data_IF_191759817342
#
_entry.id   IF_191759817342
#
_cell.length_a   1.000
_cell.length_b   1.000
_cell.length_c   1.000
_cell.angle_alpha   90.00
_cell.angle_beta   90.00
_cell.angle_gamma   90.00
#
_symmetry.space_group_name_H-M   'P 1'
#
loop_
_entity.id
_entity.type
_entity.pdbx_description
1 polymer ?
#
# COMPACT_ATOMS: atom_id res chain seq x y z
N UNK A 1 -9.42 -10.74 -30.70
CA UNK A 1 -8.87 -11.68 -31.27
C UNK A 1 -9.71 -11.93 -32.76
N UNK A 2 -10.34 -10.60 -33.47
CA UNK A 2 -10.93 -11.67 -34.66
C UNK A 2 -10.01 -10.65 -35.82
N UNK A 3 -9.31 -9.77 -35.80
CA UNK A 3 -8.42 -9.19 -36.52
C UNK A 3 -6.96 -9.38 -36.33
N UNK A 4 -6.49 -10.67 -36.26
CA UNK A 4 -4.82 -11.25 -36.71
C UNK A 4 -5.05 -12.20 -36.97
N UNK A 5 -4.35 -13.03 -37.99
CA UNK A 5 -4.47 -14.27 -38.30
C UNK A 5 -3.05 -14.73 -37.70
N UNK A 6 -2.67 -15.60 -36.79
CA UNK A 6 -1.74 -16.34 -36.52
C UNK A 6 -1.11 -15.43 -35.47
N UNK A 7 -1.84 -14.97 -34.25
CA UNK A 7 -1.08 -14.13 -33.68
C UNK A 7 0.39 -14.96 -32.33
N UNK A 8 1.84 -14.12 -32.70
CA UNK A 8 2.43 -14.53 -31.99
C UNK A 8 2.32 -14.51 -30.97
N UNK A 9 1.96 -14.93 -29.43
CA UNK A 9 1.83 -14.29 -28.14
C UNK A 9 3.50 -14.63 -27.66
N UNK A 10 4.06 -12.92 -27.30
CA UNK A 10 5.50 -13.09 -27.13
C UNK A 10 5.04 -12.82 -25.58
N UNK A 11 5.48 -13.61 -24.47
CA UNK A 11 5.50 -13.27 -23.14
C UNK A 11 7.10 -13.02 -22.70
N UNK A 12 7.16 -11.86 -22.61
CA UNK A 12 8.88 -11.06 -21.99
C UNK A 12 8.36 -11.08 -20.51
N UNK A 13 9.46 -11.99 -19.35
CA UNK A 13 9.47 -12.31 -18.06
C UNK A 13 7.97 -13.57 -17.67
N UNK A 14 8.62 -13.83 -16.25
CA UNK A 14 7.48 -14.74 -15.64
C UNK A 14 6.59 -13.68 -15.09
N UNK A 15 5.33 -14.74 -15.24
CA UNK A 15 4.11 -13.87 -15.05
C UNK A 15 4.27 -14.13 -13.30
N UNK A 16 3.91 -12.75 -13.06
CA UNK A 16 4.53 -12.06 -11.44
C UNK A 16 6.08 -12.30 -10.73
N UNK A 17 6.72 -12.01 -11.52
CA UNK A 17 8.04 -11.58 -11.39
C UNK A 17 8.19 -10.13 -10.56
N UNK A 18 6.69 -9.43 -10.39
CA UNK A 18 7.40 -8.18 -10.36
C UNK A 18 6.84 -8.36 -8.28
N UNK A 19 6.38 -9.14 -7.75
CA UNK A 19 6.08 -9.66 -6.20
C UNK A 19 7.13 -10.44 -5.61
N UNK A 20 7.71 -11.05 -5.99
CA UNK A 20 8.54 -12.22 -5.44
C UNK A 20 9.44 -11.83 -4.12
N UNK A 21 9.71 -10.13 -4.43
CA UNK A 21 10.31 -9.56 -3.24
C UNK A 21 9.39 -8.91 -2.23
N UNK A 22 8.06 -9.39 -2.66
CA UNK A 22 6.99 -8.81 -1.98
C UNK A 22 6.73 -9.23 -0.76
N UNK A 23 7.17 -9.04 0.87
CA UNK A 23 5.91 -10.11 1.92
C UNK A 23 4.63 -9.49 1.92
N UNK A 24 3.41 -10.38 1.67
CA UNK A 24 2.33 -10.14 1.76
C UNK A 24 1.50 -10.77 3.27
N UNK A 25 1.46 -9.60 4.17
CA UNK A 25 0.38 -9.82 5.35
C UNK A 25 -0.97 -9.08 5.26
N UNK A 26 -1.28 -9.81 6.00
CA UNK A 26 -2.99 -8.83 6.48
C UNK A 26 -2.96 -8.78 7.71
N UNK A 27 -4.07 -7.87 7.77
CA UNK A 27 -4.40 -7.81 9.59
C UNK A 27 -6.04 -8.45 9.48
N UNK A 28 -6.81 -8.74 10.03
CA UNK A 28 -8.07 -9.46 10.46
C UNK A 28 -8.55 -8.48 11.60
N UNK A 29 -9.43 -7.33 11.05
CA UNK A 29 -10.04 -6.38 12.34
C UNK A 29 -11.46 -6.27 12.11
N UNK A 30 -11.95 -5.38 12.46
CA UNK A 30 -13.44 -4.96 12.41
C UNK A 30 -13.25 -3.42 12.06
N UNK A 31 -14.58 -2.91 11.36
CA UNK A 31 -14.78 -2.31 10.37
C UNK A 31 -14.67 -0.64 11.26
N UNK A 32 -14.77 -0.58 12.28
CA UNK A 32 -14.49 0.47 13.42
C UNK A 32 -12.74 0.86 13.67
N UNK A 33 -12.32 -0.47 13.56
CA UNK A 33 -11.02 -0.51 14.06
C UNK A 33 -9.95 -0.16 12.73
N UNK A 34 -10.33 0.00 11.85
CA UNK A 34 -10.24 -0.10 10.85
C UNK A 34 -8.48 1.04 10.46
N UNK A 35 -9.16 2.14 10.54
CA UNK A 35 -7.99 3.76 11.00
C UNK A 35 -7.15 3.38 11.95
N UNK A 36 -7.59 2.83 13.45
CA UNK A 36 -6.59 2.58 14.46
C UNK A 36 -5.66 1.48 14.06
N UNK A 37 -6.23 0.63 13.40
CA UNK A 37 -5.05 -0.58 12.99
C UNK A 37 -4.17 -0.02 11.87
N UNK A 38 -4.49 0.67 10.74
CA UNK A 38 -3.63 1.64 9.89
C UNK A 38 -2.40 2.76 10.73
N UNK A 39 -2.60 3.28 11.67
CA UNK A 39 -2.07 4.02 12.57
C UNK A 39 -1.25 3.55 13.40
N UNK A 40 -1.65 2.71 13.69
CA UNK A 40 -0.80 1.68 14.74
C UNK A 40 0.43 0.72 13.78
N UNK A 41 -0.03 0.32 12.56
CA UNK A 41 0.95 0.48 11.41
C UNK A 41 2.30 0.79 11.29
N UNK A 42 1.85 2.26 10.97
CA UNK A 42 2.26 3.15 10.86
C UNK A 42 3.84 3.74 12.02
N UNK A 43 2.95 3.36 13.12
CA UNK A 43 3.62 4.08 14.24
C UNK A 43 4.74 2.90 14.32
N UNK A 44 4.33 2.03 13.96
CA UNK A 44 5.56 0.81 14.06
C UNK A 44 6.52 0.90 13.13
N UNK A 45 6.56 1.19 12.08
CA UNK A 45 7.20 1.76 11.06
C UNK A 45 7.65 3.22 10.70
N UNK A 46 8.56 3.47 11.13
CA UNK A 46 8.64 4.98 11.30
C UNK A 46 9.30 5.19 9.86
N UNK A 47 9.95 4.24 9.34
CA UNK A 47 10.86 4.61 8.10
C UNK A 47 9.85 4.12 6.70
N UNK A 48 8.32 3.84 6.87
CA UNK A 48 7.44 3.83 5.82
C UNK A 48 7.44 5.19 4.88
N UNK A 49 7.42 4.77 3.65
CA UNK A 49 7.60 5.27 2.31
C UNK A 49 6.48 4.75 1.56
N UNK A 50 5.56 4.88 1.13
CA UNK A 50 4.77 4.03 1.03
C UNK A 50 2.74 4.44 0.31
N UNK A 51 1.96 3.86 -0.49
CA UNK A 51 1.15 4.18 -0.67
C UNK A 51 0.02 3.28 0.31
N UNK A 52 -1.33 4.29 0.65
CA UNK A 52 -2.36 3.58 1.17
C UNK A 52 -3.88 3.85 0.43
N UNK A 53 -4.06 2.42 -0.37
CA UNK A 53 -5.36 2.45 -1.48
C UNK A 53 -6.42 2.06 -0.74
N UNK A 54 -7.59 3.66 -0.73
CA UNK A 54 -8.92 3.50 -0.43
C UNK A 54 -9.59 3.11 -1.52
N UNK A 55 -10.87 2.60 -1.08
CA UNK A 55 -12.18 2.63 -2.46
C UNK A 55 -12.97 3.40 -3.36
N UNK A 56 -12.82 5.07 -2.00
CA UNK A 56 -13.69 5.87 -2.84
C UNK A 56 -12.77 7.02 -2.69
N UNK A 57 -13.06 8.20 -3.47
CA UNK A 57 -12.31 9.54 -3.34
C UNK A 57 -12.64 10.08 -1.78
N UNK A 58 -13.86 10.21 -1.67
CA UNK A 58 -14.23 10.74 -0.11
C UNK A 58 -13.82 9.97 1.01
N UNK A 59 -13.43 8.31 0.89
CA UNK A 59 -12.56 7.44 2.17
C UNK A 59 -11.10 7.81 2.24
N UNK A 60 -10.54 8.11 0.82
CA UNK A 60 -9.09 8.29 0.09
C UNK A 60 -8.95 9.93 0.93
N UNK A 61 -10.03 11.01 1.40
CA UNK A 61 -9.41 12.33 1.70
C UNK A 61 -9.68 12.11 3.09
N UNK A 62 -10.99 11.48 3.79
CA UNK A 62 -11.10 11.11 5.08
C UNK A 62 -9.58 10.78 5.88
N UNK A 63 -9.09 9.79 5.03
CA UNK A 63 -7.85 8.62 5.85
C UNK A 63 -6.85 10.07 5.60
N UNK A 64 -6.95 10.40 4.46
CA UNK A 64 -5.61 11.75 4.23
C UNK A 64 -5.90 12.55 5.54
N UNK A 65 -6.77 13.56 5.71
CA UNK A 65 -7.23 14.02 6.57
C UNK A 65 -7.20 13.76 7.93
N UNK A 66 -7.60 12.68 8.27
CA UNK A 66 -7.07 11.86 9.92
C UNK A 66 -5.54 11.54 10.05
N UNK A 67 -4.71 11.27 8.88
CA UNK A 67 -3.40 11.17 8.83
C UNK A 67 -2.85 12.48 9.42
N UNK A 68 -3.19 13.16 8.41
CA UNK A 68 -2.55 14.93 8.58
C UNK A 68 -2.97 15.37 10.16
N UNK A 69 -3.99 15.22 10.47
CA UNK A 69 -4.35 15.98 11.72
C UNK A 69 -3.32 15.14 13.08
N UNK A 70 -3.03 13.92 12.94
CA UNK A 70 -2.67 12.91 13.90
C UNK A 70 -0.64 13.36 13.61
N UNK A 71 -1.14 13.82 12.74
CA UNK A 71 0.46 14.92 12.72
C UNK A 71 1.32 14.00 11.78
N UNK A 72 1.17 13.47 10.69
CA UNK A 72 2.01 12.64 9.96
C UNK A 72 1.80 12.95 8.40
N UNK A 73 3.68 13.19 7.69
CA UNK A 73 3.38 13.77 6.53
C UNK A 73 2.44 13.03 5.63
N UNK A 74 1.02 13.45 5.00
CA UNK A 74 0.41 12.12 4.26
C UNK A 74 -0.46 13.52 3.40
N UNK A 75 -0.69 13.01 2.08
CA UNK A 75 -1.59 13.75 1.06
C UNK A 75 -2.61 12.66 0.66
N UNK A 76 -3.71 13.15 -0.37
CA UNK A 76 -4.77 12.38 -0.47
C UNK A 76 -4.43 12.60 -2.69
N UNK A 77 -4.40 11.67 -2.93
CA UNK A 77 -4.68 11.72 -4.29
C UNK A 77 -5.35 10.56 -4.81
N UNK A 78 -6.61 11.59 -5.94
CA UNK A 78 -8.12 11.01 -6.04
C UNK A 78 -8.56 11.99 -7.29
N UNK A 79 -9.70 11.61 -7.85
CA UNK A 79 -10.01 12.30 -9.20
C UNK A 79 -10.00 13.81 -9.50
N UNK A 80 -10.41 14.15 -7.95
CA UNK A 80 -11.44 15.35 -7.83
C UNK A 80 -10.27 16.74 -7.55
N UNK A 81 -8.31 16.69 -7.93
CA UNK A 81 -8.10 17.03 -7.49
C UNK A 81 -7.53 17.68 -9.16
N UNK A 82 -7.19 19.08 -9.30
CA UNK A 82 -6.99 19.42 -10.18
C UNK A 82 -5.42 18.82 -11.02
N UNK A 83 -4.92 18.83 -12.13
CA UNK A 83 -4.15 18.93 -12.40
C UNK A 83 -3.00 19.14 -11.94
N UNK A 84 -3.07 20.80 -11.35
CA UNK A 84 -1.76 21.26 -10.75
C UNK A 84 -1.48 20.75 -9.59
N UNK A 85 -2.64 20.24 -8.00
CA UNK A 85 -2.80 20.21 -7.18
C UNK A 85 -1.68 18.73 -7.39
N UNK A 86 -2.21 17.39 -8.33
CA UNK A 86 -2.12 16.18 -8.34
C UNK A 86 -0.51 16.24 -9.06
N UNK A 87 -0.02 17.65 -9.25
CA UNK A 87 1.39 17.59 -9.89
C UNK A 87 2.67 17.93 -8.32
N UNK A 88 1.63 18.84 -7.89
CA UNK A 88 2.18 19.47 -6.48
C UNK A 88 2.01 18.02 -5.30
N UNK A 89 1.34 17.33 -5.39
CA UNK A 89 1.67 16.18 -4.96
C UNK A 89 2.43 15.50 -4.83
N UNK A 90 2.55 14.60 -6.09
CA UNK A 90 3.56 13.33 -6.51
C UNK A 90 5.20 14.63 -6.25
N UNK A 91 4.91 15.92 -6.83
CA UNK A 91 6.36 16.43 -6.50
C UNK A 91 6.76 16.09 -5.10
N UNK A 92 5.98 16.63 -4.48
CA UNK A 92 6.83 16.47 -2.68
C UNK A 92 6.43 14.92 -2.24
N UNK A 93 5.64 14.17 -3.05
CA UNK A 93 5.86 12.48 -2.61
C UNK A 93 7.31 12.03 -3.73
N UNK A 94 7.36 12.19 -4.15
CA UNK A 94 8.59 12.06 -5.04
C UNK A 94 9.94 12.66 -4.32
N UNK A 95 9.77 14.22 -3.44
CA UNK A 95 11.24 14.56 -3.01
C UNK A 95 10.98 13.74 -1.54
N UNK A 96 10.34 12.85 -1.02
CA UNK A 96 10.12 12.84 0.25
C UNK A 96 9.91 13.48 1.56
N UNK A 97 9.15 14.53 0.67
CA UNK A 97 8.14 15.66 2.12
C UNK A 97 7.38 14.73 2.49
N UNK A 98 6.69 14.49 1.72
CA UNK A 98 5.25 13.14 1.93
C UNK A 98 5.85 11.98 2.13
N UNK A 99 5.45 11.29 3.06
CA UNK A 99 6.12 10.28 3.61
C UNK A 99 4.63 8.83 3.08
N UNK A 100 3.49 9.34 3.11
CA UNK A 100 2.27 8.46 2.62
C UNK A 100 1.48 9.06 2.05
N UNK A 101 1.05 8.67 0.49
CA UNK A 101 0.02 8.86 -0.37
C UNK A 101 -1.04 8.21 -0.30
N UNK A 102 -2.45 8.33 0.36
CA UNK A 102 -3.47 8.10 0.23
C UNK A 102 -4.09 8.10 -1.11
N UNK A 103 -4.67 7.23 -2.00
CA UNK A 103 -5.21 7.08 -3.15
C UNK A 103 -6.04 6.28 -3.32
N UNK A 104 -6.77 6.55 -4.56
CA UNK A 104 -7.44 5.22 -5.02
C UNK A 104 -7.18 4.64 -6.40
N UNK A 105 -7.64 3.46 -6.99
CA UNK A 105 -6.81 2.87 -7.69
C UNK A 105 -6.54 4.29 -8.76
N UNK A 106 -7.59 4.53 -9.48
CA UNK A 106 -7.44 5.29 -10.76
C UNK A 106 -6.75 6.38 -10.88
N UNK A 107 -6.70 6.78 -9.50
CA UNK A 107 -5.48 7.77 -9.38
C UNK A 107 -4.06 7.76 -8.92
N UNK A 108 -3.90 6.20 -8.62
CA UNK A 108 -2.46 6.05 -8.89
C UNK A 108 -2.10 5.07 -9.79
N UNK A 109 -3.19 5.32 -11.10
CA UNK A 109 -2.23 4.48 -12.56
C UNK A 109 -1.14 5.14 -12.84
N UNK A 110 -0.38 5.14 -13.37
CA UNK A 110 0.85 5.83 -13.97
C UNK A 110 1.52 6.75 -12.87
N UNK A 111 1.59 6.30 -11.47
CA UNK A 111 2.34 6.88 -10.42
C UNK A 111 3.41 6.31 -10.96
N UNK A 112 4.16 6.72 -11.06
CA UNK A 112 6.33 6.60 -11.34
C UNK A 112 7.14 7.04 -10.49
N UNK A 113 7.05 6.07 -8.90
CA UNK A 113 7.75 6.71 -7.81
C UNK A 113 8.32 5.09 -8.09
N UNK A 114 9.81 5.50 -7.58
CA UNK A 114 10.74 4.08 -6.89
C UNK A 114 10.93 4.26 -5.73
N UNK A 115 11.12 2.81 -5.04
CA UNK A 115 11.29 3.07 -3.91
C UNK A 115 10.40 3.20 -2.76
N UNK A 116 9.73 2.62 -3.18
CA UNK A 116 8.23 2.37 -1.97
C UNK A 116 8.41 1.35 -1.42
N UNK A 117 8.60 1.16 0.03
CA UNK A 117 8.64 0.66 1.19
C UNK A 117 7.73 -0.38 1.17
N UNK A 118 6.00 0.47 1.76
CA UNK A 118 5.12 -0.50 1.80
C UNK A 118 3.79 0.28 0.87
N UNK A 119 3.15 -0.78 0.35
CA UNK A 119 1.50 -0.62 -0.09
C UNK A 119 0.96 -1.30 1.00
N UNK A 120 -0.41 -0.46 1.06
CA UNK A 120 -1.31 -0.66 2.39
C UNK A 120 -2.62 -0.50 1.67
N UNK A 121 -3.27 -1.80 1.50
CA UNK A 121 -4.42 -1.80 0.69
C UNK A 121 -5.91 -1.49 2.45
N UNK A 122 -6.35 -0.42 2.52
CA UNK A 122 -7.07 0.08 3.43
C UNK A 122 -8.43 -0.68 3.12
N UNK A 123 -9.26 -0.99 1.87
CA UNK A 123 -9.37 -1.70 1.41
C UNK A 123 -9.08 -2.73 0.39
N UNK A 124 -9.04 -4.19 0.64
CA UNK A 124 -8.94 -5.14 -0.36
C UNK A 124 -9.73 -4.72 -1.41
N UNK A 125 -8.73 -4.68 -2.95
CA UNK A 125 -9.48 -4.52 -4.54
C UNK A 125 -10.73 -5.68 -4.62
N UNK A 126 -11.35 -5.59 -5.34
CA UNK A 126 -12.77 -6.36 -5.92
C UNK A 126 -12.21 -7.90 -6.55
N UNK A 127 -11.22 -7.01 -7.84
CA UNK A 127 -10.32 -7.79 -9.07
C UNK A 127 -8.83 -8.47 -8.00
N UNK A 128 -8.26 -9.64 -8.12
CA UNK A 128 -7.33 -9.99 -8.13
C UNK A 128 -6.04 -9.19 -8.29
N UNK A 129 -6.53 -9.30 -9.58
CA UNK A 129 -5.24 -8.37 -10.77
C UNK A 129 -4.91 -6.90 -10.15
N UNK A 130 -6.06 -6.40 -9.52
CA UNK A 130 -5.57 -4.82 -9.32
C UNK A 130 -4.93 -4.86 -8.14
N UNK A 131 -5.16 -6.28 -7.33
CA UNK A 131 -3.90 -6.70 -5.93
C UNK A 131 -2.83 -6.36 -6.06
N UNK A 132 -2.51 -7.71 -7.59
CA UNK A 132 -1.23 -7.48 -7.64
C UNK A 132 -0.81 -6.04 -8.85
N UNK A 133 -1.12 -5.52 -9.35
CA UNK A 133 -0.75 -4.11 -9.96
C UNK A 133 -0.57 -3.10 -8.58
N UNK A 134 -1.49 -3.43 -7.30
CA UNK A 134 -1.18 -2.26 -6.43
C UNK A 134 0.15 -3.01 -5.66
N UNK A 135 0.75 -3.92 -5.06
CA UNK A 135 1.81 -4.79 -4.72
C UNK A 135 2.90 -4.90 -5.14
N UNK A 136 2.70 -4.80 -6.79
CA UNK A 136 3.99 -4.28 -7.49
C UNK A 136 4.53 -2.96 -7.89
N UNK A 137 3.70 -2.03 -6.60
CA UNK A 137 4.41 -0.70 -6.59
C UNK A 137 5.73 -1.06 -5.73
N UNK A 138 5.91 -1.73 -5.21
CA UNK A 138 6.91 -2.09 -4.01
C UNK A 138 7.89 -3.21 -4.44
N UNK A 139 8.66 -3.57 -3.66
CA UNK A 139 9.22 -4.59 -4.29
C UNK A 139 10.37 -4.48 -5.50
N UNK A 140 10.85 -3.32 -6.06
CA UNK A 140 11.54 -3.32 -7.53
C UNK A 140 12.77 -3.20 -7.45
N UNK A 141 13.94 -3.80 -8.40
CA UNK A 141 15.50 -3.53 -8.24
C UNK A 141 16.06 -4.16 -6.87
N UNK A 142 15.54 -5.21 -6.48
CA UNK A 142 16.18 -6.27 -6.02
C UNK A 142 16.06 -6.07 -4.61
N UNK A 143 14.97 -4.45 -4.16
CA UNK A 143 14.30 -4.23 -3.00
C UNK A 143 13.56 -5.05 -2.50
N UNK A 144 13.38 -5.18 -1.16
CA UNK A 144 12.04 -5.97 -0.53
C UNK A 144 10.85 -5.05 0.34
N UNK A 145 10.03 -5.47 0.05
CA UNK A 145 8.66 -4.33 0.15
C UNK A 145 7.62 -5.26 1.00
N UNK A 146 6.80 -4.41 1.35
CA UNK A 146 5.40 -5.49 2.25
C UNK A 146 4.45 -4.36 1.40
N UNK A 147 3.17 -5.98 1.83
CA UNK A 147 1.57 -5.63 0.99
C UNK A 147 0.77 -6.06 2.16
N UNK A 148 0.50 -4.84 2.94
CA UNK A 148 -0.15 -5.42 3.79
C UNK A 148 -1.71 -5.20 3.68
N UNK A 149 -2.79 -5.92 3.80
CA UNK A 149 -4.33 -5.42 3.77
C UNK A 149 -4.71 -5.53 5.24
N UNK A 150 -5.55 -4.55 5.33
CA UNK A 150 -6.74 -4.34 6.00
C UNK A 150 -7.95 -4.94 5.84
N UNK A 151 -8.06 -6.20 6.42
CA UNK A 151 -9.89 -7.46 6.17
C UNK A 151 -10.44 -7.27 7.08
N UNK A 152 -11.51 -7.18 6.61
CA UNK A 152 -13.11 -7.71 7.31
C UNK A 152 -12.95 -9.14 7.37
N UNK A 153 -13.42 -9.88 8.62
CA UNK A 153 -14.01 -11.28 8.35
C UNK A 153 -14.39 -11.88 7.18
N UNK A 154 -15.53 -10.92 6.50
CA UNK A 154 -16.34 -11.24 5.19
C UNK A 154 -15.70 -11.37 4.01
N UNK A 155 -14.45 -11.08 4.30
CA UNK A 155 -13.36 -10.86 3.28
C UNK A 155 -12.16 -11.50 2.72
N UNK A 156 -12.10 -12.62 3.72
CA UNK A 156 -11.32 -13.94 4.16
C UNK A 156 -11.16 -14.80 2.95
N UNK A 157 -12.37 -15.04 2.06
CA UNK A 157 -12.51 -15.27 1.00
C UNK A 157 -11.83 -15.62 -0.32
N UNK A 158 -11.37 -13.52 -0.53
CA UNK A 158 -11.35 -12.87 -1.22
C UNK A 158 -9.30 -13.22 -1.03
N UNK A 159 -8.59 -13.46 0.26
CA UNK A 159 -7.39 -13.51 0.38
C UNK A 159 -6.78 -15.09 -0.08
N UNK A 160 -8.08 -15.83 -0.24
CA UNK A 160 -7.59 -17.33 -0.85
C UNK A 160 -7.38 -17.03 -2.39
N UNK A 161 -8.47 -16.55 -3.17
CA UNK A 161 -8.22 -15.87 -4.41
C UNK A 161 -6.95 -15.63 -4.81
N UNK A 162 -6.54 -14.19 -4.06
CA UNK A 162 -5.37 -13.47 -4.52
C UNK A 162 -3.97 -14.78 -4.14
N UNK A 163 -4.03 -15.14 -2.97
CA UNK A 163 -2.96 -16.63 -2.66
C UNK A 163 -2.74 -17.24 -4.07
N UNK A 164 -3.58 -17.93 -4.60
CA UNK A 164 -4.05 -18.65 -5.71
C UNK A 164 -3.14 -17.80 -6.84
N UNK A 165 -3.68 -17.31 -7.00
CA UNK A 165 -3.01 -15.91 -8.54
C UNK A 165 -1.59 -15.50 -8.21
N UNK A 166 -1.39 -14.82 -6.64
CA UNK A 166 0.09 -14.83 -6.33
C UNK A 166 1.24 -16.19 -6.78
N UNK A 167 0.63 -17.35 -6.05
CA UNK A 167 1.17 -18.45 -5.86
C UNK A 167 2.16 -18.18 -4.81
N UNK A 168 1.99 -17.59 -3.65
CA UNK A 168 1.99 -17.28 -2.55
C UNK A 168 1.62 -16.91 -1.46
N UNK A 169 1.46 -17.64 0.05
CA UNK A 169 0.66 -16.89 1.03
C UNK A 169 0.75 -16.11 1.59
N UNK A 170 -0.44 -14.93 1.72
CA UNK A 170 -0.42 -14.25 2.65
C UNK A 170 -0.78 -14.25 3.66
N UNK A 171 0.63 -13.68 4.87
CA UNK A 171 0.89 -14.18 6.18
C UNK A 171 -0.07 -13.54 7.05
N UNK A 172 -1.23 -14.02 7.85
CA UNK A 172 -2.25 -13.08 9.30
C UNK A 172 -1.26 -12.71 10.27
N UNK A 173 -0.77 -11.63 10.13
CA UNK A 173 -0.26 -11.12 11.46
C UNK A 173 -1.19 -10.13 12.12
N UNK A 174 -0.99 -9.73 13.22
CA UNK A 174 -1.69 -9.37 14.11
C UNK A 174 -1.42 -7.79 14.33
N UNK A 175 -2.56 -6.82 14.45
CA UNK A 175 -2.20 -5.48 14.76
C UNK A 175 -1.08 -5.34 15.92
N UNK A 176 -0.16 -4.26 16.09
CA UNK A 176 0.65 -3.96 16.99
C UNK A 176 0.00 -3.71 18.01
N UNK A 177 0.11 -4.10 19.43
CA UNK A 177 -0.76 -3.57 20.41
C UNK A 177 0.49 -2.35 20.67
N UNK A 178 -0.16 -1.21 21.69
CA UNK A 178 0.52 0.06 21.91
C UNK A 178 1.78 -0.11 22.59
N UNK A 179 2.05 -1.25 23.16
CA UNK A 179 3.47 -1.81 23.96
C UNK A 179 4.07 -1.54 23.10
N UNK A 180 4.10 -2.73 21.95
CA UNK A 180 4.55 -2.87 20.82
C UNK A 180 5.64 -1.43 19.67
N UNK A 181 4.28 -0.63 19.79
CA UNK A 181 4.55 0.70 19.06
C UNK A 181 5.70 1.30 19.66
N UNK A 182 5.33 1.82 21.26
CA UNK A 182 6.26 2.35 22.06
C UNK A 182 7.49 1.85 22.15
N UNK A 183 7.88 0.71 22.35
CA UNK A 183 8.75 -0.02 21.95
C UNK A 183 9.69 0.39 20.79
N UNK A 184 9.22 -0.03 19.51
CA UNK A 184 9.95 -0.14 18.41
C UNK A 184 9.75 1.23 18.17
N UNK A 185 9.31 2.83 18.64
CA UNK A 185 9.87 4.49 18.48
C UNK A 185 10.50 4.31 18.92
N UNK A 186 10.97 3.60 20.79
CA UNK A 186 12.16 4.40 21.81
C UNK A 186 13.41 4.00 20.99
N UNK A 187 13.18 2.36 20.52
CA UNK A 187 14.55 2.16 19.93
C UNK A 187 14.94 2.75 18.84
N UNK A 188 13.97 3.15 17.76
CA UNK A 188 14.27 4.15 16.63
C UNK A 188 14.63 5.24 16.78
N UNK A 189 14.06 6.01 17.66
CA UNK A 189 15.16 7.70 18.47
C UNK A 189 16.14 7.25 19.15
N UNK A 190 16.74 6.11 19.83
CA UNK A 190 18.04 5.93 20.02
C UNK A 190 19.09 5.45 19.20
N UNK A 191 18.71 5.38 18.45
CA UNK A 191 19.65 4.42 16.85
C UNK A 191 19.64 5.87 15.98
N UNK A 192 19.07 6.96 16.37
CA UNK A 192 18.77 8.37 16.03
C UNK A 192 20.08 9.03 16.72
N UNK A 193 19.89 8.62 17.69
CA UNK A 193 21.07 9.45 18.99
C UNK A 193 22.50 9.01 18.53
N UNK A 194 22.43 7.75 18.07
CA UNK A 194 23.71 7.30 18.10
C UNK A 194 24.55 7.57 16.50
N UNK A 195 23.64 8.34 16.11
CA UNK A 195 24.34 8.35 14.28
C UNK A 195 24.49 10.01 13.73
#
# INVERSE_FOLDING_TARGET
NHYMTDPVRISIGQKNSGTANVRHIHYLIRANDRYLALKRFIDYTPSIYGIVFCRTKLETQEVADNLIHDGYNAASLHGDLSQAQRDLVMNHFRQRYLQILVATDVAARGIDVSDLTHIINYNLPDETAVYIHRSGRTGRADKTGVCLSLIHSREKHKIKAIEKQLGQTIERAMVPSAKQVCEKQLFNHIDRLEK
#
